data_IF_015302499618
#
_entry.id   IF_015302499618
#
_cell.length_a   1.000
_cell.length_b   1.000
_cell.length_c   1.000
_cell.angle_alpha   90.00
_cell.angle_beta   90.00
_cell.angle_gamma   90.00
#
_symmetry.space_group_name_H-M   'P 1'
#
loop_
_entity.id
_entity.type
_entity.pdbx_description
1 polymer ?
#
# COMPACT_ATOMS: atom_id res chain seq x y z
N UNK A 1 -2.32 -9.01 5.28
CA UNK A 1 -1.79 -7.70 5.80
C UNK A 1 -0.12 -7.07 5.44
N UNK A 2 -0.05 -5.96 5.43
CA UNK A 2 0.98 -5.53 4.07
C UNK A 2 2.24 -5.77 4.90
N UNK A 3 2.62 -5.61 6.37
CA UNK A 3 3.79 -6.11 7.43
C UNK A 3 4.39 -4.42 7.48
N UNK A 4 3.89 -3.14 7.14
CA UNK A 4 4.52 -2.10 7.30
C UNK A 4 4.26 -1.01 8.44
N UNK A 5 4.99 -0.49 8.88
CA UNK A 5 4.69 0.58 9.45
C UNK A 5 3.78 2.13 9.13
N UNK A 6 2.56 2.07 9.94
CA UNK A 6 1.47 3.29 8.96
C UNK A 6 2.26 4.67 8.20
N UNK A 7 3.44 4.81 9.53
CA UNK A 7 4.29 5.85 8.68
C UNK A 7 4.82 5.70 7.82
N UNK A 8 5.13 4.59 7.11
CA UNK A 8 5.65 3.86 5.84
C UNK A 8 4.93 3.81 4.76
N UNK A 9 3.67 2.85 5.38
CA UNK A 9 2.79 3.08 4.20
C UNK A 9 2.14 4.45 3.90
N UNK A 10 2.12 5.56 4.48
CA UNK A 10 1.64 7.18 3.93
C UNK A 10 3.25 7.97 3.35
N UNK A 11 4.35 7.65 3.44
CA UNK A 11 5.73 7.63 3.11
C UNK A 11 5.89 7.05 2.08
N UNK A 12 5.36 5.93 1.60
CA UNK A 12 5.54 5.19 -0.06
C UNK A 12 4.31 5.69 -0.98
N UNK A 13 3.06 6.11 -0.52
CA UNK A 13 1.97 6.85 -0.82
C UNK A 13 2.43 8.67 -1.46
N UNK A 14 3.04 8.83 -0.65
CA UNK A 14 3.20 10.21 -1.14
C UNK A 14 4.79 10.05 -2.22
N UNK A 15 5.62 9.25 -2.06
CA UNK A 15 6.30 8.69 -3.11
C UNK A 15 5.47 8.12 -4.56
N UNK A 16 4.06 7.67 -4.53
CA UNK A 16 3.63 7.42 -5.58
C UNK A 16 3.80 5.27 -5.49
N UNK A 17 4.52 4.59 -4.83
CA UNK A 17 4.71 3.63 -4.75
C UNK A 17 4.21 2.45 -3.69
N UNK A 18 2.81 3.30 -3.55
CA UNK A 18 2.02 2.32 -2.86
C UNK A 18 0.30 2.58 -3.06
N UNK A 19 -0.13 2.06 -3.42
CA UNK A 19 -2.18 2.49 -4.03
C UNK A 19 -2.65 3.56 -2.77
N UNK A 20 -3.56 4.68 -3.81
CA UNK A 20 -3.96 5.55 -3.00
C UNK A 20 -5.42 5.28 -1.92
N UNK A 21 -5.27 6.04 -0.85
CA UNK A 21 -6.29 4.99 -0.41
C UNK A 21 -7.78 5.99 -0.44
N UNK A 22 -8.81 5.27 -0.55
CA UNK A 22 -10.25 5.79 -0.74
C UNK A 22 -10.73 6.14 1.21
N UNK A 23 -11.54 7.43 0.70
CA UNK A 23 -12.18 7.42 2.36
C UNK A 23 -13.31 6.52 2.39
N UNK A 24 -13.65 5.74 3.25
CA UNK A 24 -14.92 5.22 3.78
C UNK A 24 -15.80 5.71 4.31
N UNK A 25 -15.61 6.78 5.08
CA UNK A 25 -16.82 7.80 5.71
C UNK A 25 -16.29 9.08 5.13
N UNK A 26 -17.55 9.83 4.59
CA UNK A 26 -17.54 11.46 4.77
C UNK A 26 -16.56 12.08 5.49
N UNK A 27 -17.12 11.82 6.86
CA UNK A 27 -16.64 13.04 8.07
C UNK A 27 -15.38 12.02 8.93
N UNK A 28 -14.98 10.73 8.76
CA UNK A 28 -14.53 10.03 9.27
C UNK A 28 -12.92 10.04 8.60
N UNK A 29 -12.49 9.37 9.78
CA UNK A 29 -10.58 9.23 9.31
C UNK A 29 -10.38 7.93 8.92
N UNK A 30 -11.56 6.87 9.14
CA UNK A 30 -11.25 5.92 8.29
C UNK A 30 -11.15 5.54 6.66
N UNK A 31 -9.84 5.25 6.17
CA UNK A 31 -9.34 4.86 4.75
C UNK A 31 -9.02 3.67 4.85
N UNK A 32 -9.71 3.02 3.31
CA UNK A 32 -9.34 2.00 2.79
C UNK A 32 -8.28 1.98 1.41
N UNK A 33 -8.10 0.72 0.99
CA UNK A 33 -7.98 0.29 0.04
C UNK A 33 -8.49 -0.97 -1.15
N UNK A 34 -8.38 -0.32 -2.28
CA UNK A 34 -8.85 -1.52 -2.98
C UNK A 34 -8.41 -2.71 -3.04
N UNK A 35 -8.66 -4.25 -2.39
CA UNK A 35 -8.21 -5.30 -1.99
C UNK A 35 -6.72 -5.83 -3.74
N UNK A 36 -7.42 -5.23 -4.92
CA UNK A 36 -6.59 -5.68 -6.13
C UNK A 36 -5.52 -5.45 -5.85
N UNK A 37 -5.88 -3.61 -5.77
CA UNK A 37 -4.04 -2.64 -5.78
C UNK A 37 -3.66 -3.11 -4.72
N UNK A 38 -3.80 -3.58 -3.77
CA UNK A 38 -3.19 -3.97 -2.54
C UNK A 38 -2.49 -5.24 -2.74
N UNK A 39 -3.48 -6.37 -3.30
CA UNK A 39 -2.47 -7.54 -3.72
C UNK A 39 -1.29 -7.70 -4.91
N UNK A 40 -1.88 -6.52 -6.40
CA UNK A 40 -0.83 -6.39 -7.21
C UNK A 40 0.25 -5.26 -6.59
N UNK A 41 0.20 -4.45 -6.01
CA UNK A 41 1.51 -4.06 -5.15
C UNK A 41 2.36 -4.87 -4.46
N UNK A 42 1.47 -5.65 -3.73
CA UNK A 42 2.27 -7.33 -3.08
C UNK A 42 3.07 -8.14 -3.86
N UNK A 43 2.78 -8.28 -5.36
CA UNK A 43 2.94 -9.00 -6.46
C UNK A 43 4.46 -7.80 -7.36
N UNK A 44 4.31 -7.36 -7.40
CA UNK A 44 5.46 -6.12 -7.94
C UNK A 44 6.67 -6.20 -6.91
N UNK A 45 6.68 -6.59 -5.70
CA UNK A 45 7.66 -6.60 -4.62
C UNK A 45 8.08 -7.88 -4.64
N UNK A 46 7.49 -8.88 -4.74
CA UNK A 46 7.91 -10.18 -5.12
C UNK A 46 9.05 -10.24 -6.03
N UNK A 47 9.03 -9.56 -7.05
CA UNK A 47 9.99 -9.74 -7.88
C UNK A 47 11.17 -9.27 -7.70
N UNK A 48 11.17 -8.07 -6.70
CA UNK A 48 12.28 -7.11 -6.27
C UNK A 48 13.33 -7.60 -5.26
N UNK A 49 12.86 -8.80 -4.15
CA UNK A 49 13.35 -9.26 -3.63
C UNK A 49 14.30 -10.85 -4.51
N UNK A 50 13.97 -11.52 -5.50
CA UNK A 50 14.22 -12.29 -6.12
C UNK A 50 15.59 -12.02 -6.80
N UNK A 51 16.46 -10.96 -6.01
CA UNK A 51 17.66 -10.12 -7.04
C UNK A 51 18.52 -10.42 -5.94
N UNK A 52 19.12 -10.84 -4.77
CA UNK A 52 20.15 -10.71 -3.97
C UNK A 52 20.36 -11.85 -3.39
N UNK A 53 20.32 -12.85 -4.42
CA UNK A 53 21.61 -13.99 -3.93
C UNK A 53 23.24 -13.90 -4.30
#
# INVERSE_FOLDING_TARGET
MVGLSIPTIYRQMKQGTFPKSVKLTPNGRAVGWYRSEVEDWQASRRQTDKGAA
#
